data_IF_839888112753
#
_entry.id   IF_839888112753
#
_cell.length_a   1.000
_cell.length_b   1.000
_cell.length_c   1.000
_cell.angle_alpha   90.00
_cell.angle_beta   90.00
_cell.angle_gamma   90.00
#
_symmetry.space_group_name_H-M   'P 1'
#
loop_
_entity.id
_entity.type
_entity.pdbx_description
1 polymer ?
#
# COMPACT_ATOMS: atom_id res chain seq x y z
N UNK A 1 56.50 18.49 -0.58
CA UNK A 1 55.40 18.24 -1.70
C UNK A 1 54.39 17.02 -0.98
N UNK A 2 53.66 17.33 0.35
CA UNK A 2 52.96 16.47 0.60
C UNK A 2 51.76 15.94 1.08
N UNK A 3 50.71 17.27 -0.27
CA UNK A 3 49.78 17.89 -0.70
C UNK A 3 48.97 16.33 -1.60
N UNK A 4 49.63 16.09 -1.99
CA UNK A 4 48.66 14.78 -3.13
C UNK A 4 48.67 13.58 -2.89
N UNK A 5 49.73 13.04 -1.87
CA UNK A 5 49.44 11.86 -1.07
C UNK A 5 48.37 11.73 0.28
N UNK A 6 47.70 13.00 0.43
CA UNK A 6 46.58 13.05 1.49
C UNK A 6 45.33 13.31 0.81
N UNK A 7 45.92 13.70 -0.69
CA UNK A 7 44.14 14.00 -1.77
C UNK A 7 44.25 12.33 -1.97
N UNK A 8 44.79 11.74 -2.67
CA UNK A 8 45.01 10.11 -2.68
C UNK A 8 44.40 9.38 -1.56
N UNK A 9 45.18 9.88 -0.58
CA UNK A 9 44.24 9.04 0.72
C UNK A 9 42.82 9.29 0.97
N UNK A 10 42.33 10.57 0.81
CA UNK A 10 40.39 10.74 0.40
C UNK A 10 40.04 10.02 0.24
N UNK A 11 40.58 10.32 -1.28
CA UNK A 11 39.80 9.47 -2.50
C UNK A 11 39.78 7.84 -2.32
N UNK A 12 40.64 7.15 -1.54
CA UNK A 12 40.70 5.97 -1.54
C UNK A 12 39.67 5.41 -0.21
N UNK A 13 39.83 5.98 0.57
CA UNK A 13 38.62 5.85 2.30
C UNK A 13 37.41 6.25 2.31
N UNK A 14 37.52 7.44 1.08
CA UNK A 14 35.69 7.30 0.63
C UNK A 14 35.25 6.49 -0.03
N UNK A 15 36.11 5.67 -1.09
CA UNK A 15 35.66 4.69 -1.68
C UNK A 15 35.86 3.29 -1.49
N UNK A 16 36.99 3.20 -0.56
CA UNK A 16 36.60 2.09 0.37
C UNK A 16 35.31 1.72 1.28
N UNK A 17 34.72 2.92 1.55
CA UNK A 17 33.48 2.97 2.50
C UNK A 17 32.51 2.75 1.85
N UNK A 18 32.34 2.76 0.82
CA UNK A 18 31.41 2.47 -0.11
C UNK A 18 31.30 0.90 -0.78
N UNK A 19 32.59 0.26 -0.59
CA UNK A 19 32.78 -0.88 -0.55
C UNK A 19 32.92 -1.53 0.54
N UNK A 20 32.66 -1.13 1.47
CA UNK A 20 32.33 -1.76 3.06
C UNK A 20 30.78 -1.77 3.21
N UNK A 21 30.30 -0.76 2.81
CA UNK A 21 28.57 -0.44 2.82
C UNK A 21 28.11 -1.89 1.92
N UNK A 22 28.82 -1.82 1.06
CA UNK A 22 28.64 -3.01 -0.18
C UNK A 22 28.09 -4.55 0.12
N UNK A 23 28.91 -4.33 0.76
CA UNK A 23 29.52 -5.82 1.22
C UNK A 23 29.01 -6.54 2.65
N UNK A 24 28.42 -5.81 3.38
CA UNK A 24 27.42 -5.94 4.37
C UNK A 24 26.05 -5.63 4.27
N UNK A 25 25.68 -5.69 2.42
CA UNK A 25 24.41 -6.15 2.16
C UNK A 25 24.45 -7.94 2.45
N UNK A 26 24.89 -8.19 3.18
CA UNK A 26 23.37 -9.25 4.40
C UNK A 26 22.35 -8.81 3.72
N UNK A 27 21.52 -9.63 3.03
CA UNK A 27 19.88 -9.78 3.15
C UNK A 27 19.44 -10.01 4.16
N UNK A 28 19.95 -8.60 5.06
CA UNK A 28 18.49 -8.43 6.43
C UNK A 28 17.66 -8.64 5.84
N UNK A 29 16.72 -9.50 5.51
CA UNK A 29 15.32 -10.04 5.75
C UNK A 29 15.02 -9.30 7.00
N UNK A 30 15.40 -8.84 7.03
CA UNK A 30 13.65 -7.76 7.79
C UNK A 30 12.71 -8.19 6.71
N UNK A 31 11.98 -9.25 6.80
CA UNK A 31 10.69 -9.79 6.56
C UNK A 31 9.73 -8.10 6.51
N UNK A 32 10.10 -7.15 5.45
CA UNK A 32 9.30 -6.63 5.24
C UNK A 32 7.79 -7.26 4.79
N UNK A 33 6.71 -7.17 5.52
CA UNK A 33 5.71 -7.70 5.11
C UNK A 33 5.43 -6.69 3.78
N UNK A 34 5.94 -6.84 2.79
CA UNK A 34 5.24 -6.38 1.40
C UNK A 34 3.63 -6.79 0.89
N UNK A 35 2.86 -6.28 1.33
CA UNK A 35 1.61 -6.25 1.14
C UNK A 35 1.56 -6.51 -0.33
N UNK A 36 0.71 -7.16 -1.07
CA UNK A 36 0.70 -7.23 -2.46
C UNK A 36 -0.55 -6.15 -2.73
N UNK A 37 -0.13 -6.00 -4.41
CA UNK A 37 -0.96 -4.52 -4.85
C UNK A 37 -2.24 -5.37 -6.07
N UNK A 38 -1.98 -6.90 -6.45
CA UNK A 38 -2.00 -7.07 -7.64
C UNK A 38 -2.23 -8.74 -7.45
N UNK A 39 -3.84 -9.37 -7.40
CA UNK A 39 -4.04 -10.84 -7.82
C UNK A 39 -3.88 -10.89 -8.95
N UNK A 40 -3.03 -12.12 -9.15
CA UNK A 40 -2.89 -12.66 -10.71
C UNK A 40 -3.98 -12.86 -11.49
N UNK A 41 -3.94 -11.93 -12.67
CA UNK A 41 -5.21 -11.46 -13.20
C UNK A 41 -6.35 -10.51 -12.69
N UNK A 42 -6.24 -9.43 -12.05
CA UNK A 42 -7.20 -8.34 -11.81
C UNK A 42 -6.60 -7.30 -12.69
N UNK A 43 -7.47 -6.95 -13.34
CA UNK A 43 -7.89 -5.86 -13.66
C UNK A 43 -7.91 -4.08 -13.34
N UNK A 44 -7.39 -3.26 -12.82
CA UNK A 44 -7.69 -2.49 -12.35
C UNK A 44 -8.69 -1.59 -13.28
N UNK A 45 -9.65 -1.39 -12.02
CA UNK A 45 -11.25 -0.35 -12.31
C UNK A 45 -10.03 0.82 -13.14
N UNK A 46 -11.15 1.33 -14.38
CA UNK A 46 -10.71 2.63 -14.79
C UNK A 46 -10.88 3.89 -13.82
N UNK A 47 -11.95 3.90 -13.08
CA UNK A 47 -11.94 4.74 -11.71
C UNK A 47 -10.65 5.04 -11.08
N UNK A 48 -10.53 3.89 -10.58
CA UNK A 48 -9.42 3.54 -9.91
C UNK A 48 -8.31 4.10 -10.20
N UNK A 49 -7.56 3.57 -11.54
CA UNK A 49 -6.64 4.09 -12.61
C UNK A 49 -6.30 5.85 -12.46
N UNK A 50 -7.40 6.47 -12.57
CA UNK A 50 -7.43 7.89 -12.49
C UNK A 50 -7.37 8.63 -11.60
N UNK A 51 -7.28 8.04 -10.23
CA UNK A 51 -7.44 9.12 -9.19
C UNK A 51 -5.42 9.44 -9.27
N UNK A 52 -5.83 10.72 -8.73
CA UNK A 52 -4.06 11.34 -8.82
C UNK A 52 -4.05 11.91 -7.64
N UNK A 53 -4.00 11.41 -6.48
CA UNK A 53 -4.30 12.31 -4.89
C UNK A 53 -3.00 11.65 -4.30
N UNK A 54 -2.81 12.28 -3.38
CA UNK A 54 -1.56 12.08 -2.42
C UNK A 54 -1.74 11.87 -0.82
N UNK A 55 -1.63 11.16 -0.70
CA UNK A 55 -2.07 11.01 0.87
C UNK A 55 -0.61 11.73 1.88
N UNK A 56 -1.58 12.76 2.56
CA UNK A 56 -0.77 13.83 3.38
C UNK A 56 -0.28 13.22 4.63
N UNK A 57 1.00 12.85 4.44
CA UNK A 57 2.01 12.00 5.40
C UNK A 57 3.32 12.84 5.40
N UNK A 58 4.28 12.46 5.84
CA UNK A 58 5.86 12.66 6.20
C UNK A 58 6.43 13.13 4.37
N UNK A 59 6.13 11.64 3.73
CA UNK A 59 6.33 11.11 2.01
C UNK A 59 5.72 12.05 1.03
N UNK A 60 4.38 12.63 1.82
CA UNK A 60 3.14 12.22 0.40
C UNK A 60 2.86 11.34 -0.68
N UNK A 61 2.60 10.16 0.48
CA UNK A 61 2.54 9.28 -0.62
C UNK A 61 1.63 9.12 -1.94
N UNK A 62 1.29 8.75 -3.20
CA UNK A 62 0.43 8.33 -3.91
C UNK A 62 -1.00 7.23 -3.65
N UNK A 63 -1.62 7.53 -3.74
CA UNK A 63 -2.67 6.06 -3.44
C UNK A 63 -2.36 5.11 -4.62
N UNK A 64 -2.07 4.24 -4.23
CA UNK A 64 -2.12 2.69 -5.36
C UNK A 64 -3.60 2.04 -5.33
N UNK A 65 -4.01 1.56 -6.33
CA UNK A 65 -4.65 1.05 -6.43
C UNK A 65 -4.56 -0.47 -6.10
N UNK A 66 -5.48 -0.95 -5.48
CA UNK A 66 -5.22 -2.72 -5.09
C UNK A 66 -6.76 -3.06 -5.23
N UNK A 67 -6.24 -3.98 -6.25
CA UNK A 67 -7.27 -5.46 -6.52
C UNK A 67 -6.84 -6.89 -6.07
N UNK A 68 -7.74 -7.39 -5.37
CA UNK A 68 -7.80 -8.61 -4.58
C UNK A 68 -9.28 -9.46 -4.69
N UNK A 69 -8.63 -10.96 -5.21
CA UNK A 69 -9.69 -11.09 -5.35
C UNK A 69 -10.38 -12.37 -4.25
N UNK A 70 -11.40 -12.02 -3.91
CA UNK A 70 -12.21 -12.43 -2.76
C UNK A 70 -13.43 -13.54 -3.46
N UNK A 71 -13.39 -14.77 -2.74
CA UNK A 71 -14.57 -15.68 -3.69
C UNK A 71 -15.86 -14.69 -2.67
N UNK A 72 -15.95 -15.23 -1.72
CA UNK A 72 -17.54 -14.70 -0.69
C UNK A 72 -17.75 -13.19 -1.02
N UNK A 73 -17.06 -12.55 -1.77
CA UNK A 73 -17.26 -10.61 -2.17
C UNK A 73 -18.65 -10.81 -3.03
N UNK A 74 -19.14 -11.89 -3.80
CA UNK A 74 -20.00 -12.14 -4.18
C UNK A 74 -21.32 -12.41 -3.71
N UNK A 75 -21.30 -12.75 -2.10
CA UNK A 75 -22.00 -13.20 -1.25
C UNK A 75 -22.87 -11.85 -0.23
N UNK A 76 -21.63 -10.75 -1.18
CA UNK A 76 -21.84 -9.57 0.26
C UNK A 76 -21.47 -9.35 1.69
N UNK A 77 -20.56 -10.45 1.41
CA UNK A 77 -19.46 -11.12 2.69
C UNK A 77 -17.81 -10.42 2.71
N UNK A 78 -17.82 -9.46 3.62
CA UNK A 78 -16.54 -8.72 3.93
C UNK A 78 -15.55 -10.13 4.43
N UNK A 79 -14.17 -9.52 4.29
CA UNK A 79 -13.16 -10.63 4.23
C UNK A 79 -12.79 -9.91 6.29
N UNK A 80 -13.05 -11.01 6.95
CA UNK A 80 -12.38 -10.85 8.15
C UNK A 80 -10.53 -10.42 8.29
N UNK A 81 -10.32 -10.11 9.64
CA UNK A 81 -8.75 -9.54 9.78
C UNK A 81 -8.00 -10.84 9.06
N UNK A 82 -8.27 -12.26 9.85
CA UNK A 82 -6.97 -13.52 8.92
C UNK A 82 -7.32 -13.55 7.74
N UNK A 83 -8.60 -13.41 6.83
CA UNK A 83 -8.76 -13.63 5.78
C UNK A 83 -8.09 -12.43 5.24
N UNK A 84 -8.38 -10.83 5.43
CA UNK A 84 -7.60 -10.23 4.77
C UNK A 84 -6.16 -9.79 5.04
N UNK A 85 -5.31 -10.56 5.75
CA UNK A 85 -4.17 -10.74 6.04
C UNK A 85 -3.53 -11.63 5.06
N UNK A 86 -4.09 -12.86 4.80
CA UNK A 86 -3.74 -13.83 3.48
C UNK A 86 -4.09 -13.44 2.41
N UNK A 87 -4.99 -12.45 2.24
CA UNK A 87 -5.25 -11.67 1.13
C UNK A 87 -3.93 -10.68 0.71
N UNK A 88 -3.86 -9.68 1.62
CA UNK A 88 -2.48 -8.93 1.61
C UNK A 88 -1.22 -9.36 1.54
N UNK A 89 -1.38 -10.45 2.42
CA UNK A 89 0.25 -10.65 2.94
C UNK A 89 0.27 -12.22 2.52
N UNK A 90 1.22 -12.12 1.54
CA UNK A 90 2.01 -13.54 1.07
C UNK A 90 3.06 -14.67 2.17
N UNK A 91 3.30 -14.21 3.05
CA UNK A 91 4.51 -14.71 3.87
C UNK A 91 4.25 -14.16 5.54
N UNK A 92 3.40 -13.10 5.76
CA UNK A 92 3.36 -12.87 7.00
C UNK A 92 2.07 -12.64 7.87
N UNK A 93 1.58 -12.73 9.42
CA UNK A 93 0.22 -12.77 9.45
C UNK A 93 0.52 -11.13 10.14
N UNK A 94 -0.62 -10.25 9.66
CA UNK A 94 -1.49 -9.22 10.06
C UNK A 94 -2.13 -8.96 10.49
N UNK A 95 -3.20 -10.27 10.47
CA UNK A 95 -4.44 -10.59 11.53
C UNK A 95 -4.37 -9.10 12.88
N UNK A 96 -3.63 -9.19 13.48
CA UNK A 96 -3.29 -8.33 14.69
C UNK A 96 -2.70 -7.03 14.59
N UNK A 97 -2.46 -6.85 13.83
CA UNK A 97 -2.60 -5.44 12.68
C UNK A 97 -3.41 -4.82 12.13
N UNK A 98 -4.22 -5.02 11.87
CA UNK A 98 -5.54 -5.08 10.86
C UNK A 98 -6.29 -4.03 11.94
N UNK A 99 -7.18 -2.91 11.57
CA UNK A 99 -7.96 -2.25 12.65
C UNK A 99 -8.83 -2.12 11.45
N UNK A 100 -10.32 -2.13 11.63
CA UNK A 100 -11.82 -1.45 10.87
C UNK A 100 -11.70 -0.13 11.31
N UNK A 101 -11.44 1.29 10.05
CA UNK A 101 -12.21 2.50 10.40
C UNK A 101 -13.44 3.04 10.03
N UNK A 102 -13.94 3.99 10.27
CA UNK A 102 -15.03 4.24 9.36
C UNK A 102 -14.22 5.61 8.24
N UNK A 103 -14.91 5.77 7.18
CA UNK A 103 -14.71 6.34 6.06
C UNK A 103 -14.68 8.01 6.74
N UNK A 104 -15.54 8.47 7.96
CA UNK A 104 -15.37 9.40 8.45
C UNK A 104 -14.30 9.80 9.70
N UNK A 105 -13.55 8.50 10.20
CA UNK A 105 -12.83 8.81 10.37
C UNK A 105 -11.42 8.64 9.64
N UNK A 106 -10.97 8.40 8.73
CA UNK A 106 -10.00 7.90 7.87
C UNK A 106 -10.37 9.72 7.18
N UNK A 107 -11.07 10.02 6.98
CA UNK A 107 -10.85 11.48 6.26
C UNK A 107 -11.92 12.45 7.03
N UNK A 108 -11.56 12.69 7.94
CA UNK A 108 -12.39 13.63 8.37
C UNK A 108 -12.42 15.06 8.14
N UNK A 109 -11.77 15.57 7.38
CA UNK A 109 -11.82 16.81 6.07
C UNK A 109 -12.27 16.72 5.04
N UNK A 110 -12.47 15.42 4.16
CA UNK A 110 -13.38 15.33 3.07
C UNK A 110 -12.03 15.82 2.11
N UNK A 111 -11.28 15.45 2.09
CA UNK A 111 -9.92 15.96 1.04
C UNK A 111 -9.77 14.28 0.59
N UNK A 112 -9.83 13.56 0.75
CA UNK A 112 -9.57 12.06 -0.15
C UNK A 112 -11.55 11.38 -0.79
N UNK A 113 -12.27 12.34 -0.50
CA UNK A 113 -13.71 12.55 -1.55
C UNK A 113 -13.61 11.66 -2.69
N UNK A 114 -12.26 12.18 -3.65
CA UNK A 114 -12.72 11.80 -4.65
C UNK A 114 -11.94 10.80 -4.78
N UNK A 115 -11.03 10.07 -3.68
CA UNK A 115 -10.82 8.13 -3.54
C UNK A 115 -12.16 7.96 -3.27
N UNK A 116 -12.50 8.07 -2.28
CA UNK A 116 -13.83 7.45 -1.55
C UNK A 116 -14.51 6.97 -2.89
N UNK A 117 -14.89 7.99 -3.83
CA UNK A 117 -15.94 7.96 -5.01
C UNK A 117 -15.39 7.03 -5.82
N UNK A 118 -14.11 7.11 -6.26
CA UNK A 118 -13.91 6.25 -7.53
C UNK A 118 -13.78 4.86 -7.07
N UNK A 119 -13.51 4.54 -5.29
CA UNK A 119 -13.88 3.36 -4.72
C UNK A 119 -15.33 2.92 -5.06
N UNK A 120 -16.39 3.28 -5.06
CA UNK A 120 -17.88 3.40 -5.13
C UNK A 120 -17.95 3.16 -6.78
N UNK A 121 -17.33 3.89 -7.69
CA UNK A 121 -17.56 4.42 -8.83
C UNK A 121 -17.56 2.71 -9.85
N UNK A 122 -15.80 2.13 -9.22
CA UNK A 122 -15.25 1.10 -9.53
C UNK A 122 -15.74 -0.32 -9.12
N UNK A 123 -16.65 -0.16 -8.18
CA UNK A 123 -17.67 -1.20 -7.59
C UNK A 123 -18.66 -1.26 -8.45
N UNK A 124 -19.49 -0.28 -8.95
CA UNK A 124 -21.04 -0.37 -9.80
C UNK A 124 -20.17 -0.30 -11.23
N UNK A 125 -18.99 -0.41 -11.67
CA UNK A 125 -19.07 -0.80 -12.94
C UNK A 125 -18.34 -2.57 -12.94
N UNK A 126 -18.21 -2.87 -11.26
CA UNK A 126 -17.56 -4.45 -11.67
C UNK A 126 -18.42 -5.62 -11.42
N UNK A 127 -19.97 -4.60 -10.54
CA UNK A 127 -21.52 -5.47 -10.56
C UNK A 127 -21.65 -5.62 -11.63
N UNK A 128 -21.61 -6.61 -12.82
CA UNK A 128 -21.71 -6.99 -14.04
C UNK A 128 -23.53 -6.30 -14.37
N UNK A 129 -23.33 -5.20 -14.86
CA UNK A 129 -24.32 -4.74 -16.43
C UNK A 129 -25.19 -4.97 -16.35
N UNK A 130 -26.21 -4.64 -15.18
CA UNK A 130 -27.38 -4.83 -14.58
C UNK A 130 -28.51 -4.20 -13.56
N UNK A 131 -27.73 -3.98 -12.34
CA UNK A 131 -28.44 -3.72 -11.32
C UNK A 131 -27.62 -2.90 -11.07
N UNK A 132 -27.93 -1.31 -11.29
CA UNK A 132 -27.30 -0.22 -11.05
C UNK A 132 -27.60 0.27 -9.44
N UNK A 133 -26.79 -0.39 -8.40
CA UNK A 133 -26.47 0.01 -7.54
C UNK A 133 -26.02 1.34 -7.17
N UNK A 134 -27.38 2.49 -7.25
CA UNK A 134 -26.67 3.76 -6.71
C UNK A 134 -25.67 3.97 -6.35
N UNK A 135 -24.44 5.04 -6.54
CA UNK A 135 -22.94 4.90 -6.13
C UNK A 135 -23.07 5.36 -4.92
N UNK A 136 -24.49 6.05 -3.83
CA UNK A 136 -24.55 6.56 -2.77
C UNK A 136 -24.65 5.23 -1.83
N UNK A 137 -25.05 3.95 -2.09
CA UNK A 137 -25.65 2.57 -1.50
C UNK A 137 -24.40 1.44 -1.44
N UNK A 138 -23.22 2.13 -2.03
CA UNK A 138 -22.54 1.07 -2.12
C UNK A 138 -21.64 1.30 -0.74
N UNK A 139 -21.70 0.08 0.24
CA UNK A 139 -20.72 -0.14 1.30
C UNK A 139 -19.37 -0.18 0.84
N UNK A 140 -18.81 1.06 1.83
CA UNK A 140 -17.31 1.21 1.56
C UNK A 140 -16.55 1.16 3.09
N UNK A 141 -15.78 0.36 3.21
CA UNK A 141 -14.69 0.15 4.47
C UNK A 141 -13.38 0.61 4.45
N UNK A 142 -13.01 0.86 5.10
CA UNK A 142 -11.60 1.14 5.74
C UNK A 142 -10.83 0.34 6.32
N UNK A 143 -9.94 -0.08 5.90
CA UNK A 143 -9.00 -1.40 6.67
C UNK A 143 -7.49 -0.28 6.93
N UNK A 144 -6.92 -0.01 7.91
CA UNK A 144 -5.71 0.25 8.52
C UNK A 144 -5.38 -0.81 9.01
N UNK A 145 -3.72 -0.73 8.56
CA UNK A 145 -3.18 -2.35 8.17
C UNK A 145 -1.52 -1.50 8.57
N UNK A 146 -0.95 -1.82 9.77
CA UNK A 146 0.21 -1.95 10.92
C UNK A 146 1.24 -2.84 10.40
N UNK A 147 2.34 -2.45 9.09
CA UNK A 147 3.28 -3.43 8.51
C UNK A 147 4.88 -3.75 9.08
N UNK A 148 4.73 -2.48 10.53
CA UNK A 148 5.94 -2.96 11.20
C UNK A 148 5.67 -1.40 12.10
N UNK A 149 6.88 -1.25 13.16
CA UNK A 149 7.18 -0.08 13.77
C UNK A 149 7.39 1.19 13.19
N UNK A 150 6.85 2.28 12.80
CA UNK A 150 7.08 3.28 12.35
C UNK A 150 8.14 4.10 12.70
N UNK A 151 9.20 3.92 11.80
CA UNK A 151 10.73 4.66 12.25
C UNK A 151 10.36 5.79 13.00
N UNK A 152 10.53 6.16 13.39
CA UNK A 152 10.84 7.48 14.78
C UNK A 152 12.20 8.13 14.63
#
# INVERSE_FOLDING_TARGET
MSSDDAYMSFLNKANADLGAGRSQGTAQSQSTIRTGTLDVNAQVPAPLASINEYYISETDEPFEPVVLKWEDAKRGIWPGFSQLSDLISQSGDLSGSITTLSPQSFDPKNQYASVLKAVRAAVAQGSAAGVGEDEADVEVRVYKVEVGPSRV
#
